data_IF_993193990454
#
_entry.id   IF_993193990454
#
_cell.length_a   1.000
_cell.length_b   1.000
_cell.length_c   1.000
_cell.angle_alpha   90.00
_cell.angle_beta   90.00
_cell.angle_gamma   90.00
#
_symmetry.space_group_name_H-M   'P 1'
#
loop_
_entity.id
_entity.type
_entity.pdbx_description
1 polymer ?
#
# COMPACT_ATOMS: atom_id res chain seq x y z
N UNK A 1 16.78 -4.74 -8.26
CA UNK A 1 16.09 -3.89 -7.33
C UNK A 1 17.08 -2.81 -7.01
N UNK A 2 16.42 -1.51 -6.12
CA UNK A 2 17.38 -0.26 -5.33
C UNK A 2 16.61 -0.28 -4.48
N UNK A 3 16.24 0.87 -3.51
CA UNK A 3 15.72 1.37 -2.63
C UNK A 3 16.19 1.16 -1.04
N UNK A 4 15.11 2.14 -0.08
CA UNK A 4 16.16 1.58 1.25
C UNK A 4 15.29 0.30 2.15
N UNK A 5 14.58 0.09 1.63
CA UNK A 5 14.06 -2.18 1.73
C UNK A 5 15.33 -2.94 1.17
N UNK A 6 16.05 -2.74 0.11
CA UNK A 6 16.96 -3.39 -0.70
C UNK A 6 18.23 -3.03 0.58
N UNK A 7 18.57 -1.45 0.73
CA UNK A 7 19.86 -1.57 1.21
C UNK A 7 19.62 -2.56 2.77
N UNK A 8 18.51 -2.20 3.70
CA UNK A 8 18.59 -2.51 4.44
C UNK A 8 18.48 -4.15 4.77
N UNK A 9 18.25 -4.73 3.63
CA UNK A 9 18.26 -6.44 3.31
C UNK A 9 19.49 -6.65 3.40
N UNK A 10 20.27 -5.96 2.76
CA UNK A 10 22.40 -6.24 2.54
C UNK A 10 22.31 -6.04 3.68
N UNK A 11 22.51 -4.77 4.38
CA UNK A 11 23.30 -4.50 5.57
C UNK A 11 22.56 -5.72 6.75
N UNK A 12 21.19 -6.35 7.15
CA UNK A 12 20.92 -7.39 7.70
C UNK A 12 21.57 -8.44 7.56
N UNK A 13 21.82 -8.80 6.13
CA UNK A 13 23.19 -9.76 5.51
C UNK A 13 24.32 -10.04 6.13
N UNK A 14 24.72 -8.77 5.75
CA UNK A 14 26.04 -8.08 6.49
C UNK A 14 26.14 -8.24 8.16
N UNK A 15 25.51 -8.08 8.90
CA UNK A 15 25.44 -8.27 10.14
C UNK A 15 25.28 -9.80 10.67
N UNK A 16 24.21 -10.76 9.52
CA UNK A 16 24.32 -12.13 9.80
C UNK A 16 25.73 -12.89 9.37
N UNK A 17 26.36 -12.21 8.58
CA UNK A 17 27.52 -12.86 8.08
C UNK A 17 26.95 -13.89 6.96
N UNK A 18 25.88 -13.50 5.96
CA UNK A 18 24.90 -14.43 5.08
C UNK A 18 24.91 -13.70 3.72
N UNK A 19 25.05 -14.27 2.62
CA UNK A 19 24.34 -13.56 1.34
C UNK A 19 22.83 -13.23 1.63
N UNK A 20 22.51 -12.38 0.62
CA UNK A 20 21.16 -11.95 0.49
C UNK A 20 20.94 -12.03 -1.23
N UNK A 21 19.85 -13.02 -1.17
CA UNK A 21 19.24 -13.12 -2.31
C UNK A 21 17.74 -12.48 -2.14
N UNK A 22 17.48 -11.56 -3.23
CA UNK A 22 16.81 -10.65 -3.62
C UNK A 22 15.44 -11.51 -3.91
N UNK A 23 13.89 -11.65 -3.87
CA UNK A 23 13.21 -12.39 -4.19
C UNK A 23 11.94 -11.04 -4.63
N UNK A 24 11.87 -10.76 -5.99
CA UNK A 24 10.77 -9.44 -6.27
C UNK A 24 9.32 -9.85 -6.57
N UNK A 25 8.53 -8.93 -5.94
CA UNK A 25 7.22 -9.82 -6.26
C UNK A 25 6.40 -8.07 -7.08
N UNK A 26 5.08 -8.83 -7.64
CA UNK A 26 4.53 -7.24 -8.41
C UNK A 26 3.51 -6.74 -7.40
N UNK A 27 3.15 -7.39 -6.48
CA UNK A 27 1.97 -6.79 -5.65
C UNK A 27 2.46 -7.52 -4.29
N UNK A 28 2.09 -6.29 -2.83
CA UNK A 28 2.10 -6.57 -1.80
C UNK A 28 2.05 -8.21 -1.01
N UNK A 29 0.89 -8.04 -1.57
CA UNK A 29 0.15 -9.55 -1.13
C UNK A 29 1.10 -10.84 -1.25
N UNK A 30 1.25 -10.92 -2.57
CA UNK A 30 1.99 -11.70 -2.56
C UNK A 30 3.71 -11.96 -1.81
N UNK A 31 4.00 -10.79 -1.64
CA UNK A 31 5.65 -10.91 -0.85
C UNK A 31 4.60 -11.64 0.27
N UNK A 32 3.93 -11.36 1.01
CA UNK A 32 2.88 -11.47 2.77
C UNK A 32 2.94 -12.87 2.67
N UNK A 33 2.31 -13.25 1.55
CA UNK A 33 2.50 -14.82 1.13
C UNK A 33 3.43 -15.63 1.23
N UNK A 34 4.52 -14.88 0.86
CA UNK A 34 5.78 -15.89 0.69
C UNK A 34 6.47 -16.23 1.56
N UNK A 35 6.73 -14.87 2.60
CA UNK A 35 7.00 -14.89 4.08
C UNK A 35 5.94 -15.59 4.83
N UNK A 36 5.04 -15.43 5.08
CA UNK A 36 3.88 -16.15 5.80
C UNK A 36 4.07 -17.34 5.77
N UNK A 37 4.43 -17.84 4.07
CA UNK A 37 4.85 -19.60 4.07
C UNK A 37 6.32 -20.32 3.70
N UNK A 38 6.89 -19.45 4.62
CA UNK A 38 8.35 -19.50 4.63
C UNK A 38 8.87 -19.82 3.30
N UNK A 39 8.52 -19.14 2.21
CA UNK A 39 8.89 -19.16 0.38
C UNK A 39 10.06 -17.78 0.87
N UNK A 40 9.96 -17.08 1.65
CA UNK A 40 11.29 -16.06 2.22
C UNK A 40 11.43 -16.38 3.89
N UNK A 41 12.39 -15.80 3.91
CA UNK A 41 12.96 -16.02 5.07
C UNK A 41 12.47 -14.13 5.89
N UNK A 42 12.65 -13.10 5.25
CA UNK A 42 12.02 -11.83 5.49
C UNK A 42 12.01 -10.79 4.74
N UNK A 43 11.08 -9.97 4.81
CA UNK A 43 9.94 -9.08 3.94
C UNK A 43 10.06 -7.78 4.73
N UNK A 44 9.67 -7.02 3.74
CA UNK A 44 9.26 -5.31 4.02
C UNK A 44 7.85 -5.28 3.96
N UNK A 45 7.18 -4.72 5.29
CA UNK A 45 5.80 -4.39 4.71
C UNK A 45 5.23 -3.64 5.51
N UNK A 46 4.28 -3.07 5.52
CA UNK A 46 3.02 -2.07 6.20
C UNK A 46 2.80 -3.23 7.38
N UNK A 47 2.87 -3.18 8.80
CA UNK A 47 2.23 -3.38 9.84
C UNK A 47 0.69 -3.55 9.57
N UNK A 48 0.34 -4.31 9.92
CA UNK A 48 -1.45 -5.27 9.64
C UNK A 48 -2.11 -6.08 10.36
N UNK A 49 -3.08 -6.12 11.04
CA UNK A 49 -3.28 -7.24 11.85
C UNK A 49 -3.94 -8.34 11.08
N UNK A 50 -4.03 -8.40 9.94
CA UNK A 50 -4.77 -9.58 8.85
C UNK A 50 -3.30 -9.79 8.95
N UNK A 51 -1.75 -9.23 8.33
CA UNK A 51 -0.89 -9.70 8.14
C UNK A 51 -0.27 -10.39 9.25
N UNK A 52 -0.23 -9.70 10.63
CA UNK A 52 0.35 -9.84 11.81
C UNK A 52 -0.45 -11.50 12.04
N UNK A 53 -1.15 -12.56 11.24
CA UNK A 53 -1.29 -13.25 11.77
C UNK A 53 -0.48 -14.44 11.39
N UNK A 54 0.04 -13.97 10.20
CA UNK A 54 1.34 -14.91 9.89
C UNK A 54 2.63 -14.70 9.93
N UNK A 55 2.80 -13.12 10.11
CA UNK A 55 4.17 -12.72 10.36
C UNK A 55 4.32 -11.78 11.75
N UNK A 56 5.48 -11.70 12.41
CA UNK A 56 6.32 -11.10 13.52
C UNK A 56 7.12 -10.27 12.80
N UNK A 57 6.54 -8.65 13.03
CA UNK A 57 7.01 -7.80 12.94
C UNK A 57 7.96 -7.12 13.91
N UNK A 58 8.94 -6.39 13.04
CA UNK A 58 9.67 -5.44 13.80
C UNK A 58 9.32 -4.33 14.29
N UNK A 59 10.10 -3.15 14.98
CA UNK A 59 9.32 -2.05 15.27
C UNK A 59 9.54 -1.43 13.93
N UNK A 60 8.65 -0.42 13.31
CA UNK A 60 8.88 0.50 12.18
C UNK A 60 10.18 1.15 11.91
N UNK A 61 10.20 0.79 11.18
CA UNK A 61 11.69 1.88 10.97
C UNK A 61 11.54 3.64 9.39
N UNK A 62 10.22 3.32 9.03
CA UNK A 62 9.18 4.55 8.41
C UNK A 62 7.98 4.60 8.77
N UNK A 63 7.39 5.63 8.73
CA UNK A 63 6.14 5.98 8.54
C UNK A 63 5.69 6.42 6.93
N UNK A 64 4.28 6.37 6.26
CA UNK A 64 4.19 6.64 4.77
C UNK A 64 2.87 7.20 4.85
N UNK A 65 2.44 8.22 4.47
CA UNK A 65 1.17 8.51 4.50
C UNK A 65 0.37 8.04 3.36
N UNK A 66 -1.01 7.34 3.75
CA UNK A 66 -2.00 7.28 2.66
C UNK A 66 -2.81 8.15 2.61
N UNK A 67 -3.24 8.57 1.17
CA UNK A 67 -3.72 9.76 0.73
C UNK A 67 -5.26 9.71 -0.38
N UNK A 68 -5.97 10.28 -0.66
CA UNK A 68 -7.17 9.70 -1.59
C UNK A 68 -7.22 11.11 -2.73
N UNK A 69 -6.65 10.11 -4.13
CA UNK A 69 -7.14 11.51 -5.20
C UNK A 69 -8.12 11.50 -5.80
N UNK A 70 -8.37 12.05 -6.09
CA UNK A 70 -9.89 12.40 -6.88
C UNK A 70 -9.76 13.39 -8.12
N UNK A 71 -10.58 13.52 -9.28
CA UNK A 71 -11.10 14.55 -10.32
C UNK A 71 -10.74 15.79 -9.77
N UNK A 72 -10.03 16.85 -10.49
CA UNK A 72 -10.35 18.02 -10.24
C UNK A 72 -11.78 19.07 -9.74
N UNK A 73 -12.43 18.44 -10.83
CA UNK A 73 -13.74 18.65 -10.84
C UNK A 73 -14.95 17.85 -10.02
N UNK A 74 -14.46 17.17 -8.71
CA UNK A 74 -14.99 16.11 -8.07
C UNK A 74 -15.94 17.15 -7.03
N UNK A 75 -16.65 17.13 -6.52
CA UNK A 75 -17.47 17.37 -5.38
C UNK A 75 -17.18 16.98 -4.13
N UNK A 76 -15.80 16.01 -3.92
CA UNK A 76 -15.27 15.43 -2.84
C UNK A 76 -13.69 16.65 -2.47
N UNK A 77 -14.41 16.99 -1.66
CA UNK A 77 -12.75 17.92 -1.15
C UNK A 77 -12.11 17.71 0.55
N UNK A 78 -12.87 16.78 1.40
CA UNK A 78 -12.31 16.25 2.29
C UNK A 78 -12.36 14.70 2.74
N UNK A 79 -11.30 14.58 2.85
CA UNK A 79 -11.44 12.81 3.59
C UNK A 79 -12.72 12.06 4.31
N UNK A 80 -13.61 13.02 4.83
CA UNK A 80 -14.55 12.48 5.42
C UNK A 80 -16.21 12.27 4.43
N UNK A 81 -15.48 12.85 3.79
CA UNK A 81 -16.56 12.52 2.21
C UNK A 81 -16.48 11.33 1.21
N UNK A 82 -15.42 10.50 1.94
CA UNK A 82 -15.37 9.28 0.86
C UNK A 82 -16.15 8.74 0.80
N UNK A 83 -16.70 7.86 2.23
CA UNK A 83 -17.66 7.16 2.47
C UNK A 83 -18.96 7.44 2.49
N UNK A 84 -19.54 7.70 1.07
CA UNK A 84 -20.74 7.56 0.61
C UNK A 84 -21.15 6.78 -0.07
N UNK A 85 -22.73 6.56 -0.10
CA UNK A 85 -23.30 5.26 -0.73
C UNK A 85 -23.49 5.71 -2.11
N UNK A 86 -22.42 4.62 -3.11
CA UNK A 86 -22.25 5.01 -3.99
C UNK A 86 -20.99 5.58 -5.09
N UNK A 87 -19.68 5.65 -4.18
CA UNK A 87 -18.75 6.58 -3.84
C UNK A 87 -17.93 5.10 -4.51
N UNK A 88 -17.11 4.79 -5.58
CA UNK A 88 -16.17 3.34 -5.62
C UNK A 88 -14.70 3.87 -5.68
N UNK A 89 -14.35 3.63 -4.49
CA UNK A 89 -12.49 3.77 -3.94
C UNK A 89 -11.59 2.79 -4.53
N UNK A 90 -10.65 3.00 -5.66
CA UNK A 90 -10.02 1.97 -6.02
C UNK A 90 -8.79 2.59 -5.51
N UNK A 91 -8.37 0.57 -5.09
CA UNK A 91 -6.87 0.38 -4.04
C UNK A 91 -6.06 -0.61 -4.99
N UNK A 92 -5.01 -0.83 -4.76
CA UNK A 92 -3.94 -2.11 -4.82
C UNK A 92 -4.80 -3.10 -4.03
N UNK A 93 -4.67 -4.14 -4.90
CA UNK A 93 -5.34 -5.32 -4.03
C UNK A 93 -4.30 -6.04 -3.05
N UNK A 94 -4.86 -6.58 -2.10
CA UNK A 94 -3.69 -6.89 -0.96
C UNK A 94 -2.96 -5.86 -0.44
N UNK A 95 -3.11 -4.63 -0.90
CA UNK A 95 -2.29 -3.43 -0.41
C UNK A 95 -2.60 -3.01 1.05
N UNK A 96 -1.66 -2.11 1.86
CA UNK A 96 -2.39 -1.91 3.29
C UNK A 96 -3.32 -1.26 3.17
N UNK A 97 -3.66 -0.05 2.25
CA UNK A 97 -4.90 0.78 2.25
C UNK A 97 -6.34 -0.35 1.58
N UNK A 98 -6.06 -1.31 1.19
CA UNK A 98 -7.40 -2.23 0.91
C UNK A 98 -7.08 -2.76 1.95
N UNK A 99 -6.64 -3.34 2.97
CA UNK A 99 -6.77 -4.11 3.85
C UNK A 99 -7.46 -2.78 5.47
N UNK A 100 -6.90 -1.87 5.19
CA UNK A 100 -7.36 -0.69 6.13
C UNK A 100 -8.85 -0.09 5.43
N UNK A 101 -8.89 -0.27 4.18
CA UNK A 101 -10.29 0.54 3.97
C UNK A 101 -11.63 -0.94 3.92
N UNK A 102 -11.09 -1.76 3.30
CA UNK A 102 -11.96 -3.05 3.62
C UNK A 102 -12.67 -3.02 5.43
N UNK A 103 -11.98 -2.48 6.47
CA UNK A 103 -12.05 -2.28 7.64
C UNK A 103 -13.27 -1.52 8.00
N UNK A 104 -12.40 -0.07 7.59
CA UNK A 104 -12.69 1.43 7.65
C UNK A 104 -14.45 2.32 6.92
N UNK A 105 -14.26 1.96 5.55
CA UNK A 105 -15.30 2.05 5.10
C UNK A 105 -16.76 1.46 5.18
N UNK A 106 -18.05 1.91 5.06
CA UNK A 106 -19.10 1.58 5.36
C UNK A 106 -20.05 1.43 4.54
N UNK A 107 -19.98 2.42 3.40
CA UNK A 107 -21.10 2.44 2.72
C UNK A 107 -20.17 2.98 1.37
N UNK A 108 -18.89 3.57 0.94
CA UNK A 108 -18.23 3.33 -0.25
C UNK A 108 -17.97 1.96 -0.90
N UNK A 109 -18.00 1.99 -1.85
CA UNK A 109 -17.51 0.40 -2.70
C UNK A 109 -15.86 0.75 -2.69
N UNK A 110 -15.08 -0.87 -2.54
CA UNK A 110 -13.73 -0.95 -3.07
C UNK A 110 -13.79 -1.61 -3.72
N UNK A 111 -13.10 -1.01 -5.12
CA UNK A 111 -12.55 -1.64 -6.43
C UNK A 111 -11.37 -1.70 -6.28
N UNK A 112 -10.57 -3.11 -6.53
CA UNK A 112 -9.14 -4.12 -6.66
C UNK A 112 -8.56 -3.52 -7.46
N UNK A 113 -7.41 -2.45 -7.68
CA UNK A 113 -6.88 -2.88 -9.27
C UNK A 113 -5.55 -3.92 -8.54
N UNK A 114 -5.04 -4.82 -9.85
CA UNK A 114 -4.21 -5.69 -10.05
C UNK A 114 -3.18 -5.79 -9.35
N UNK A 115 -2.63 -4.44 -9.36
CA UNK A 115 -1.29 -3.96 -8.17
C UNK A 115 -1.39 -2.49 -8.24
N UNK A 116 -0.43 -2.21 -7.04
CA UNK A 116 -0.51 -0.50 -6.53
C UNK A 116 0.12 0.36 -7.27
N UNK A 117 0.88 0.19 -8.31
CA UNK A 117 1.36 0.90 -9.60
C UNK A 117 0.00 1.20 -10.41
N UNK A 118 -1.41 0.10 -10.97
CA UNK A 118 -2.03 0.38 -11.76
C UNK A 118 -3.39 0.97 -11.11
N UNK A 119 -3.33 1.22 -9.79
CA UNK A 119 -4.33 1.92 -9.84
C UNK A 119 -4.90 3.06 -10.15
N UNK A 120 -4.00 4.37 -9.85
CA UNK A 120 -4.84 5.52 -10.72
C UNK A 120 -5.18 5.38 -12.26
N UNK A 121 -4.60 4.44 -13.08
CA UNK A 121 -4.83 4.45 -14.67
C UNK A 121 -5.98 3.31 -14.36
N UNK A 122 -6.39 2.70 -13.90
CA UNK A 122 -7.75 1.88 -13.49
C UNK A 122 -8.72 2.61 -13.39
N UNK A 123 -8.42 3.63 -12.17
CA UNK A 123 -9.14 4.83 -11.83
C UNK A 123 -9.44 5.68 -12.70
N UNK A 124 -8.71 6.23 -13.88
CA UNK A 124 -9.44 6.75 -14.22
C UNK A 124 -10.34 6.30 -15.93
N UNK A 125 -9.48 4.92 -16.13
CA UNK A 125 -10.07 4.40 -17.34
C UNK A 125 -11.54 4.02 -17.05
N UNK A 126 -12.03 3.40 -15.85
CA UNK A 126 -13.11 2.98 -15.14
C UNK A 126 -13.83 4.18 -14.72
N UNK A 127 -13.56 5.46 -14.35
CA UNK A 127 -13.92 6.55 -14.30
C UNK A 127 -14.81 6.93 -12.85
N UNK A 128 -13.88 5.72 -12.02
CA UNK A 128 -14.02 5.44 -10.48
C UNK A 128 -13.82 7.26 -9.96
N UNK A 129 -14.54 7.04 -8.32
CA UNK A 129 -14.70 8.20 -7.69
C UNK A 129 -13.04 8.83 -6.94
N UNK A 130 -12.65 8.23 -6.50
CA UNK A 130 -11.58 7.75 -6.13
C UNK A 130 -10.58 7.16 -6.01
N UNK A 131 -9.16 7.41 -5.57
CA UNK A 131 -8.21 6.45 -5.92
C UNK A 131 -7.86 7.04 -4.54
N UNK A 132 -7.19 5.20 -3.89
CA UNK A 132 -6.24 5.45 -2.61
C UNK A 132 -4.84 4.93 -2.66
N UNK A 133 -4.04 5.17 -2.55
CA UNK A 133 -2.19 4.93 -2.22
C UNK A 133 -1.59 5.74 -1.55
N UNK A 134 -0.36 5.68 -1.54
CA UNK A 134 0.94 6.35 -1.43
C UNK A 134 0.76 7.64 -1.80
N UNK A 135 0.73 9.29 -0.69
CA UNK A 135 0.80 10.19 -1.21
C UNK A 135 2.11 10.76 -2.46
N UNK A 136 3.13 10.13 -2.00
CA UNK A 136 4.39 10.46 -2.75
C UNK A 136 3.56 9.44 -4.79
N UNK A 137 3.29 8.86 -4.59
CA UNK A 137 3.01 8.17 -5.40
C UNK A 137 1.86 8.51 -6.11
N UNK A 138 0.46 9.13 -5.83
CA UNK A 138 -0.32 9.76 -6.10
C UNK A 138 0.25 11.07 -6.51
N UNK A 139 0.81 11.88 -5.92
CA UNK A 139 1.45 12.96 -6.25
C UNK A 139 2.06 12.95 -7.77
N UNK A 140 2.60 11.87 -8.26
CA UNK A 140 3.61 11.62 -9.67
C UNK A 140 2.86 11.36 -9.99
N UNK A 141 1.42 10.46 -10.21
CA UNK A 141 0.52 10.15 -10.76
C UNK A 141 -0.16 11.47 -11.58
N UNK A 142 -0.09 12.74 -10.22
CA UNK A 142 -1.22 14.07 -11.10
C UNK A 142 -0.10 14.65 -12.11
N UNK A 143 1.16 14.08 -12.36
CA UNK A 143 2.13 14.89 -12.83
C UNK A 143 1.57 13.87 -15.06
N UNK A 144 1.28 12.76 -14.53
CA UNK A 144 1.19 11.80 -15.58
C UNK A 144 -0.31 11.77 -15.70
N UNK A 145 -1.13 11.83 -15.47
CA UNK A 145 -2.89 12.22 -15.68
C UNK A 145 -3.09 13.60 -15.05
N UNK A 146 -3.41 14.70 -16.08
CA UNK A 146 -4.21 15.74 -16.09
C UNK A 146 -5.72 15.67 -14.94
N UNK A 147 -5.78 16.58 -14.75
CA UNK A 147 -7.54 17.11 -14.02
C UNK A 147 -7.70 16.15 -13.14
N UNK A 148 -6.31 16.31 -12.33
CA UNK A 148 -6.21 15.14 -10.91
C UNK A 148 -6.02 15.87 -9.98
N UNK A 149 -6.43 15.65 -8.35
CA UNK A 149 -5.82 16.45 -7.15
C UNK A 149 -5.97 15.70 -6.15
N UNK A 150 -5.14 15.69 -4.93
CA UNK A 150 -5.41 15.01 -3.93
C UNK A 150 -6.21 15.84 -2.94
N UNK A 151 -7.07 15.00 -2.43
CA UNK A 151 -7.55 15.62 -0.82
C UNK A 151 -6.36 16.10 -0.06
N UNK A 152 -6.72 17.03 0.83
CA UNK A 152 -5.88 17.58 1.85
C UNK A 152 -5.45 16.45 2.99
N UNK A 153 -4.77 16.76 3.77
CA UNK A 153 -4.07 15.60 5.03
C UNK A 153 -4.04 14.11 4.72
N UNK A 154 -4.12 12.97 5.41
CA UNK A 154 -4.04 11.71 4.59
C UNK A 154 -4.96 10.51 5.62
N UNK A 155 -5.48 9.60 4.77
CA UNK A 155 -6.77 9.14 5.90
C UNK A 155 -6.32 7.96 6.79
N UNK A 156 -4.73 7.55 6.69
CA UNK A 156 -4.41 6.20 7.71
C UNK A 156 -3.15 6.76 7.42
N UNK A 157 -2.06 6.30 7.96
CA UNK A 157 -0.93 6.10 8.07
C UNK A 157 -0.37 4.58 8.56
N UNK A 158 0.70 4.25 7.59
CA UNK A 158 1.35 2.83 7.39
C UNK A 158 2.77 2.84 8.27
N UNK A 159 3.06 2.43 9.44
CA UNK A 159 4.01 1.85 9.87
C UNK A 159 4.37 0.47 9.12
N UNK A 160 5.78 0.98 8.59
CA UNK A 160 6.31 0.10 7.36
C UNK A 160 7.68 -0.31 8.37
N UNK A 161 7.67 -2.10 8.59
CA UNK A 161 8.24 -2.94 9.21
C UNK A 161 9.55 -4.07 8.25
N UNK A 162 10.04 -4.45 9.09
CA UNK A 162 10.58 -5.68 8.38
C UNK A 162 9.66 -6.84 9.06
N UNK A 163 9.39 -8.08 8.60
CA UNK A 163 8.46 -9.40 8.59
C UNK A 163 9.28 -10.50 9.40
N UNK A 164 9.01 -10.88 9.52
CA UNK A 164 9.57 -12.55 9.56
C UNK A 164 8.18 -13.49 9.72
N UNK A 165 8.84 -14.67 9.19
CA UNK A 165 7.75 -15.79 9.65
C UNK A 165 6.78 -16.00 11.26
N UNK A 166 5.92 -16.07 11.26
CA UNK A 166 5.48 -15.87 12.75
C UNK A 166 5.84 -17.26 13.67
N UNK A 167 7.06 -18.52 12.90
CA UNK A 167 7.08 -19.82 13.42
C UNK A 167 8.31 -19.73 13.84
N UNK A 168 9.00 -18.24 13.27
CA UNK A 168 10.41 -18.15 13.77
C UNK A 168 10.75 -17.07 14.90
#
# INVERSE_FOLDING_TARGET
>A
PFGISVDLAHELGKHLGVEVELVVFDAAGKSVEAVTNEQADVGFFAVDPVRGQGISFTAPYVLIEGAYLVREDSPITANEQVDQPGTVVTVGKGSAYDLYLTRALKSATIFRAPTSPTVVDVFVEQAHDVAAGVRQQLEYDTMRHSGLRLLPGRFMVIQQAMGLPKSR
#
